data_IF_162886159290
#
_entry.id   IF_162886159290
#
_cell.length_a   1.000
_cell.length_b   1.000
_cell.length_c   1.000
_cell.angle_alpha   90.00
_cell.angle_beta   90.00
_cell.angle_gamma   90.00
#
_symmetry.space_group_name_H-M   'P 1'
#
loop_
_entity.id
_entity.type
_entity.pdbx_description
1 polymer ?
#
# COMPACT_ATOMS: atom_id res chain seq x y z
N UNK A 1 4.76 30.44 -14.15
CA UNK A 1 3.00 30.40 -14.02
C UNK A 1 2.49 30.09 -12.83
N UNK A 2 2.20 30.98 -12.33
CA UNK A 2 1.28 30.19 -11.09
C UNK A 2 -0.12 30.25 -11.23
N UNK A 3 -0.69 28.88 -11.46
CA UNK A 3 -1.81 28.43 -11.45
C UNK A 3 -2.93 28.97 -10.42
N UNK A 4 -3.98 29.80 -10.78
CA UNK A 4 -4.39 31.04 -9.99
C UNK A 4 -5.25 29.73 -8.91
N UNK A 5 -4.96 29.98 -7.49
CA UNK A 5 -4.65 29.18 -6.82
C UNK A 5 -5.98 28.27 -5.82
N UNK A 6 -7.15 29.12 -6.27
CA UNK A 6 -8.42 29.22 -5.13
C UNK A 6 -9.04 27.94 -5.82
N UNK A 7 -8.89 27.33 -6.76
CA UNK A 7 -10.14 26.54 -7.36
C UNK A 7 -9.07 24.82 -6.98
N UNK A 8 -7.89 24.80 -6.76
CA UNK A 8 -7.32 24.49 -6.31
C UNK A 8 -7.81 23.88 -4.81
N UNK A 9 -7.40 24.82 -4.16
CA UNK A 9 -7.67 24.61 -2.41
C UNK A 9 -8.64 23.90 -2.50
N UNK A 10 -9.75 24.35 -2.87
CA UNK A 10 -10.85 23.69 -2.58
C UNK A 10 -11.23 22.24 -2.63
N UNK A 11 -10.49 22.15 -3.74
CA UNK A 11 -10.25 20.20 -4.00
C UNK A 11 -9.16 19.34 -3.38
N UNK A 12 -8.31 20.20 -2.34
CA UNK A 12 -7.38 19.40 -1.66
C UNK A 12 -8.05 19.65 -0.85
N UNK A 13 -9.08 20.84 0.32
CA UNK A 13 -9.27 20.57 1.47
C UNK A 13 -10.62 19.02 1.99
N UNK A 14 -11.18 18.68 0.62
CA UNK A 14 -12.19 17.50 0.65
C UNK A 14 -11.36 16.27 0.57
N UNK A 15 -10.29 16.25 0.23
CA UNK A 15 -9.06 14.65 0.33
C UNK A 15 -8.81 14.86 1.40
N UNK A 16 -8.68 15.54 2.54
CA UNK A 16 -7.92 14.97 3.45
C UNK A 16 -6.47 15.56 3.90
N UNK A 17 -5.94 16.33 2.85
CA UNK A 17 -4.79 17.44 2.63
C UNK A 17 -5.63 18.81 3.41
N UNK A 18 -6.02 18.79 4.41
CA UNK A 18 -6.81 20.60 4.76
C UNK A 18 -5.41 20.56 5.46
N UNK A 19 -4.48 21.72 4.79
CA UNK A 19 -3.36 22.31 5.54
C UNK A 19 -2.41 21.85 5.68
N UNK A 20 -1.90 20.86 4.35
CA UNK A 20 -0.01 21.15 4.49
C UNK A 20 0.37 22.15 4.55
N UNK A 21 1.47 22.00 5.79
CA UNK A 21 2.29 23.61 6.16
C UNK A 21 3.82 22.79 6.53
N UNK A 22 4.54 24.07 5.81
CA UNK A 22 6.12 23.78 6.29
C UNK A 22 6.29 24.16 7.75
N UNK A 23 6.82 23.91 7.85
CA UNK A 23 7.55 24.11 9.55
C UNK A 23 7.32 25.37 9.94
N UNK A 24 6.75 26.60 9.43
CA UNK A 24 6.75 28.02 9.66
C UNK A 24 5.56 28.25 9.54
N UNK A 25 4.29 27.18 9.49
CA UNK A 25 2.98 27.16 9.48
C UNK A 25 2.70 27.86 7.90
N UNK A 26 3.55 27.88 6.87
CA UNK A 26 2.96 28.49 5.90
C UNK A 26 2.17 27.32 5.02
N UNK A 27 1.41 27.62 3.91
CA UNK A 27 -0.16 26.73 3.34
C UNK A 27 1.35 26.08 2.30
N UNK A 28 1.23 24.75 2.09
CA UNK A 28 2.28 24.68 0.87
C UNK A 28 1.05 23.59 -0.13
N UNK A 29 1.40 24.22 -1.55
CA UNK A 29 0.72 23.58 -2.34
C UNK A 29 1.44 22.16 -2.92
N UNK A 30 1.10 20.95 -2.47
CA UNK A 30 1.98 20.00 -3.01
C UNK A 30 1.58 19.76 -4.73
N UNK A 31 2.94 19.63 -5.37
CA UNK A 31 3.30 19.80 -6.62
C UNK A 31 3.30 18.11 -6.99
N UNK A 32 2.44 18.30 -8.21
CA UNK A 32 1.84 16.60 -8.97
C UNK A 32 3.64 15.87 -8.83
N UNK A 33 3.12 14.60 -9.05
CA UNK A 33 4.27 13.54 -9.30
C UNK A 33 5.21 14.21 -10.37
N UNK A 34 4.41 14.44 -11.83
CA UNK A 34 4.39 14.57 -12.78
C UNK A 34 5.78 15.69 -13.24
N UNK A 35 5.18 16.65 -12.35
CA UNK A 35 5.90 18.07 -12.10
C UNK A 35 7.43 18.16 -11.38
N UNK A 36 7.02 17.27 -10.19
CA UNK A 36 8.04 16.50 -9.49
C UNK A 36 9.11 16.23 -10.38
N UNK A 37 8.88 15.22 -11.16
CA UNK A 37 9.97 13.89 -11.69
C UNK A 37 10.36 14.80 -12.71
N UNK A 38 10.17 16.31 -13.69
CA UNK A 38 10.50 16.79 -15.16
C UNK A 38 11.80 17.60 -14.31
N UNK A 39 11.67 18.29 -13.18
CA UNK A 39 12.44 19.23 -12.31
C UNK A 39 13.87 18.09 -12.04
N UNK A 40 14.65 18.91 -11.73
CA UNK A 40 16.15 18.92 -11.12
C UNK A 40 17.58 19.65 -11.49
N UNK A 41 17.76 20.38 -11.22
CA UNK A 41 19.37 21.00 -11.29
C UNK A 41 20.62 20.45 -12.10
N UNK A 42 20.58 19.24 -11.74
CA UNK A 42 21.81 18.42 -12.05
C UNK A 42 20.98 16.77 -12.29
N UNK A 43 21.62 15.69 -13.08
CA UNK A 43 21.56 14.39 -13.35
C UNK A 43 21.59 13.63 -12.11
N UNK A 44 21.84 13.44 -11.14
CA UNK A 44 21.73 12.98 -10.02
C UNK A 44 20.62 13.40 -9.18
N UNK A 45 20.20 14.65 -9.28
CA UNK A 45 19.11 14.97 -8.51
C UNK A 45 17.55 14.28 -9.44
N UNK A 46 18.14 14.79 -10.75
CA UNK A 46 17.01 14.30 -11.05
C UNK A 46 16.75 12.82 -11.33
N UNK A 47 17.94 11.78 -11.51
CA UNK A 47 17.77 10.79 -11.61
C UNK A 47 16.64 10.09 -9.69
N UNK A 48 17.46 10.88 -8.54
CA UNK A 48 16.89 10.69 -7.07
C UNK A 48 15.28 10.99 -7.63
N UNK A 49 14.29 11.82 -8.33
CA UNK A 49 13.35 12.11 -8.39
C UNK A 49 12.43 11.16 -9.38
N UNK A 50 13.24 11.24 -10.18
CA UNK A 50 12.61 9.81 -11.16
C UNK A 50 12.30 8.22 -10.18
N UNK A 51 13.52 8.02 -9.42
CA UNK A 51 13.29 6.89 -8.43
C UNK A 51 12.40 7.23 -7.48
N UNK A 52 12.21 8.04 -6.77
CA UNK A 52 11.37 8.25 -5.97
C UNK A 52 9.70 8.89 -6.70
N UNK A 53 9.60 9.53 -7.75
CA UNK A 53 9.12 9.59 -8.19
C UNK A 53 8.00 8.40 -8.93
N UNK A 54 8.59 7.70 -9.20
CA UNK A 54 8.59 6.12 -9.45
C UNK A 54 7.87 5.22 -8.50
N UNK A 55 8.59 5.32 -7.47
CA UNK A 55 8.63 4.79 -5.80
C UNK A 55 7.30 5.56 -5.55
N UNK A 56 6.68 6.77 -5.15
CA UNK A 56 5.55 7.42 -5.00
C UNK A 56 4.60 7.17 -6.21
N UNK A 57 4.43 6.80 -7.38
CA UNK A 57 3.56 6.64 -8.69
C UNK A 57 2.95 5.15 -8.58
N UNK A 58 3.69 4.24 -7.82
CA UNK A 58 3.55 2.96 -7.29
C UNK A 58 2.71 2.92 -6.31
N UNK A 59 2.54 3.79 -5.10
CA UNK A 59 2.31 3.53 -3.71
C UNK A 59 0.97 4.88 -4.07
N UNK A 60 0.84 5.59 -4.91
CA UNK A 60 -0.18 6.84 -4.68
C UNK A 60 -1.91 6.02 -4.79
N UNK A 61 -2.29 5.12 -5.48
CA UNK A 61 -3.23 4.74 -5.52
C UNK A 61 -3.86 4.04 -3.83
N UNK A 62 -2.54 3.04 -3.07
CA UNK A 62 -2.74 3.11 -1.50
C UNK A 62 -2.92 4.50 -0.50
N UNK A 63 -2.19 5.46 -0.72
CA UNK A 63 -2.12 6.64 0.13
C UNK A 63 -3.80 6.98 0.18
N UNK A 64 -4.59 6.71 -0.90
CA UNK A 64 -6.19 7.28 -0.72
C UNK A 64 -7.05 6.10 -0.07
N UNK A 65 -6.57 4.95 0.58
CA UNK A 65 -7.24 4.03 0.66
C UNK A 65 -6.66 4.28 2.00
N UNK A 66 -5.59 4.57 2.65
CA UNK A 66 -5.03 4.92 4.11
C UNK A 66 -6.35 6.12 4.87
N UNK A 67 -6.69 6.87 4.03
CA UNK A 67 -7.57 8.49 4.03
C UNK A 67 -9.22 7.46 3.79
N UNK A 68 -9.52 6.15 3.62
CA UNK A 68 -10.74 5.50 3.34
C UNK A 68 -10.93 4.59 4.38
N UNK A 69 -11.94 4.47 5.00
CA UNK A 69 -12.11 3.27 6.04
C UNK A 69 -12.26 1.80 5.08
N UNK A 70 -11.19 1.38 4.94
CA UNK A 70 -10.58 -0.01 4.35
C UNK A 70 -11.48 -1.08 4.07
N UNK A 71 -12.53 -1.15 4.85
CA UNK A 71 -13.78 -1.97 4.58
C UNK A 71 -14.83 -1.69 3.86
N UNK A 72 -14.98 -0.44 3.50
CA UNK A 72 -16.66 -0.34 2.94
C UNK A 72 -15.70 -0.28 1.60
N UNK A 73 -14.61 0.49 1.06
CA UNK A 73 -15.00 1.22 -0.65
C UNK A 73 -14.49 -0.57 -1.50
N UNK A 74 -14.16 -1.95 -0.66
CA UNK A 74 -13.79 -3.08 -1.48
C UNK A 74 -14.79 -3.51 -1.56
N UNK A 75 -16.14 -3.67 -0.20
CA UNK A 75 -17.22 -4.28 -0.39
C UNK A 75 -17.94 -3.54 -1.43
N UNK A 76 -18.16 -2.02 -1.22
CA UNK A 76 -18.95 -1.54 -1.95
C UNK A 76 -18.40 -1.65 -3.83
N UNK A 77 -17.64 -2.08 -4.02
CA UNK A 77 -16.75 -2.17 -5.12
C UNK A 77 -16.91 -3.60 -5.82
N UNK A 78 -16.69 -4.82 -4.63
CA UNK A 78 -16.57 -6.13 -4.90
C UNK A 78 -18.33 -6.33 -5.02
N UNK A 79 -19.00 -6.02 -3.81
CA UNK A 79 -20.49 -6.54 -3.34
C UNK A 79 -21.17 -5.98 -5.52
N UNK A 80 -21.46 -4.54 -5.88
CA UNK A 80 -21.82 -4.55 -7.07
C UNK A 80 -21.37 -5.33 -8.32
N UNK A 81 -19.80 -5.87 -8.47
CA UNK A 81 -19.48 -6.62 -9.29
C UNK A 81 -20.09 -8.20 -8.99
N UNK A 82 -19.77 -8.78 -7.61
CA UNK A 82 -20.22 -9.76 -7.40
C UNK A 82 -22.34 -10.10 -7.53
N UNK A 83 -22.30 -8.91 -7.57
CA UNK A 83 -24.34 -8.83 -7.70
C UNK A 83 -24.28 -8.89 -9.36
N UNK A 84 -23.74 -8.25 -10.25
CA UNK A 84 -23.65 -8.05 -10.99
C UNK A 84 -23.61 -9.62 -12.23
N UNK A 85 -22.61 -9.86 -11.62
CA UNK A 85 -22.01 -11.62 -11.95
C UNK A 85 -23.32 -12.31 -11.85
N UNK A 86 -23.83 -12.01 -10.58
CA UNK A 86 -24.94 -13.04 -10.12
C UNK A 86 -26.39 -12.88 -10.86
N UNK A 87 -26.47 -11.98 -11.31
CA UNK A 87 -27.93 -11.03 -12.04
C UNK A 87 -27.41 -11.96 -13.47
N UNK A 88 -26.08 -11.85 -13.53
CA UNK A 88 -25.57 -11.97 -15.22
C UNK A 88 -26.03 -13.53 -15.39
N UNK A 89 -25.42 -14.38 -14.19
CA UNK A 89 -26.13 -15.97 -14.36
C UNK A 89 -27.54 -16.00 -13.85
N UNK A 90 -28.23 -15.50 -13.56
CA UNK A 90 -29.92 -15.72 -13.47
C UNK A 90 -30.64 -15.04 -15.28
N UNK A 91 -30.00 -13.68 -15.29
CA UNK A 91 -30.44 -13.34 -16.65
C UNK A 91 -29.88 -13.68 -17.83
N UNK A 92 -29.14 -14.88 -17.81
CA UNK A 92 -28.69 -15.72 -19.04
C UNK A 92 -29.80 -16.03 -19.97
N UNK A 93 -30.81 -17.18 -19.11
CA UNK A 93 -31.60 -17.57 -20.16
C UNK A 93 -32.37 -16.33 -20.76
N UNK A 94 -33.13 -15.33 -20.36
CA UNK A 94 -33.73 -14.23 -21.56
C UNK A 94 -32.80 -13.22 -21.62
N UNK A 95 -30.96 -13.11 -21.59
CA UNK A 95 -30.41 -12.85 -22.89
C UNK A 95 -30.27 -13.10 -23.78
N UNK A 96 -29.68 -14.64 -23.73
CA UNK A 96 -29.07 -15.64 -24.87
C UNK A 96 -30.58 -15.59 -25.90
N UNK A 97 -31.63 -15.54 -24.96
CA UNK A 97 -32.91 -15.66 -26.43
C UNK A 97 -32.66 -14.49 -27.14
N UNK A 98 -33.10 -12.93 -26.29
CA UNK A 98 -33.10 -12.02 -27.44
C UNK A 98 -31.63 -11.60 -27.61
N UNK A 99 -30.66 -11.62 -27.83
CA UNK A 99 -29.45 -11.25 -28.18
C UNK A 99 -28.28 -12.33 -29.00
N UNK A 100 -29.18 -13.93 -28.90
CA UNK A 100 -28.27 -15.05 -28.95
C UNK A 100 -26.82 -14.87 -28.20
N UNK A 101 -25.95 -15.32 -28.74
CA UNK A 101 -24.90 -16.08 -27.82
C UNK A 101 -23.80 -14.74 -27.79
N UNK A 102 -24.18 -13.47 -28.12
CA UNK A 102 -23.38 -12.29 -27.94
C UNK A 102 -23.69 -11.68 -26.76
N UNK A 103 -24.91 -11.87 -25.77
CA UNK A 103 -25.47 -11.39 -24.49
C UNK A 103 -24.43 -11.69 -23.73
N UNK A 104 -23.88 -12.33 -23.39
CA UNK A 104 -22.83 -12.29 -22.12
C UNK A 104 -21.66 -11.50 -22.15
N UNK A 105 -21.72 -10.91 -23.38
CA UNK A 105 -20.55 -9.77 -24.01
C UNK A 105 -20.60 -8.62 -22.84
N UNK A 106 -21.79 -8.02 -23.13
CA UNK A 106 -22.21 -6.78 -22.79
C UNK A 106 -21.77 -6.17 -21.44
N UNK A 107 -22.60 -7.70 -20.42
CA UNK A 107 -22.11 -6.70 -19.28
C UNK A 107 -20.28 -7.14 -18.63
N UNK A 108 -19.99 -8.29 -19.57
CA UNK A 108 -18.35 -8.23 -19.21
C UNK A 108 -17.46 -7.09 -19.82
N UNK A 109 -17.73 -6.82 -20.71
CA UNK A 109 -17.46 -5.15 -21.41
C UNK A 109 -17.74 -4.25 -20.34
N UNK A 110 -18.66 -4.07 -20.10
CA UNK A 110 -18.96 -2.68 -19.55
C UNK A 110 -18.60 -2.79 -17.84
N UNK A 111 -18.34 -4.46 -17.17
CA UNK A 111 -17.61 -4.19 -15.82
C UNK A 111 -16.22 -3.47 -16.26
N UNK A 112 -15.51 -4.14 -17.22
CA UNK A 112 -14.24 -4.37 -17.55
C UNK A 112 -14.08 -2.39 -17.78
N UNK A 113 -14.96 -2.23 -18.91
CA UNK A 113 -15.04 -0.24 -19.04
C UNK A 113 -14.69 0.24 -17.32
N UNK A 114 -15.76 -0.06 -16.66
CA UNK A 114 -15.66 0.78 -15.59
C UNK A 114 -14.74 0.87 -14.68
N UNK A 115 -14.34 -0.45 -14.68
CA UNK A 115 -13.00 -0.73 -13.59
C UNK A 115 -11.86 -0.28 -14.40
N UNK A 116 -11.63 -0.07 -16.14
CA UNK A 116 -10.74 0.61 -16.43
C UNK A 116 -10.77 2.18 -16.14
N UNK A 117 -12.37 3.00 -16.56
CA UNK A 117 -12.18 4.02 -16.58
C UNK A 117 -11.85 4.62 -14.87
N UNK A 118 -12.50 3.62 -13.85
CA UNK A 118 -11.81 4.32 -12.59
C UNK A 118 -10.45 4.01 -12.10
N UNK A 119 -9.96 2.86 -12.90
CA UNK A 119 -8.48 2.85 -12.48
C UNK A 119 -7.53 4.15 -13.06
N UNK A 120 -7.85 4.39 -14.64
CA UNK A 120 -7.26 5.46 -15.06
C UNK A 120 -8.11 7.39 -14.49
N UNK A 121 -8.84 7.48 -14.01
CA UNK A 121 -9.33 8.73 -13.54
C UNK A 121 -8.67 8.53 -12.14
N UNK A 122 -8.59 7.16 -11.42
CA UNK A 122 -7.62 7.38 -10.15
C UNK A 122 -5.92 7.79 -10.30
N UNK A 123 -5.80 7.36 -11.54
CA UNK A 123 -4.13 7.60 -11.71
C UNK A 123 -3.66 9.08 -12.40
N UNK A 124 -4.64 9.83 -12.21
CA UNK A 124 -4.23 11.18 -13.11
C UNK A 124 -4.06 12.65 -11.68
N UNK A 125 -4.31 12.20 -10.84
CA UNK A 125 -4.35 13.37 -9.48
C UNK A 125 -3.64 13.29 -8.63
N UNK A 126 -2.62 12.55 -8.14
CA UNK A 126 -1.28 12.07 -7.43
C UNK A 126 -0.41 13.53 -7.03
N UNK A 127 -0.38 13.82 -5.84
CA UNK A 127 0.83 14.86 -5.20
C UNK A 127 1.11 13.91 -4.25
N UNK A 128 2.39 14.98 -4.12
CA UNK A 128 3.34 14.32 -3.60
C UNK A 128 2.92 14.26 -2.20
N UNK A 129 3.93 13.71 -1.20
CA UNK A 129 3.55 13.71 0.13
C UNK A 129 4.53 14.47 1.10
N UNK A 130 4.06 15.78 1.23
CA UNK A 130 5.46 16.89 1.74
C UNK A 130 6.57 16.28 2.23
N UNK A 131 6.51 15.77 3.87
CA UNK A 131 7.02 15.33 4.76
C UNK A 131 7.95 14.25 4.32
N UNK A 132 7.51 13.50 3.36
CA UNK A 132 8.12 12.16 2.43
C UNK A 132 8.83 12.73 1.62
N UNK A 133 9.03 13.25 1.16
CA UNK A 133 9.92 14.22 0.48
C UNK A 133 11.31 15.00 0.96
N UNK A 134 10.95 15.73 1.88
CA UNK A 134 11.62 16.59 2.89
C UNK A 134 12.57 15.44 3.75
N UNK A 135 11.91 14.46 4.09
CA UNK A 135 13.22 13.29 4.76
C UNK A 135 13.86 12.98 3.52
N UNK A 136 13.96 13.10 2.13
CA UNK A 136 14.89 12.47 1.46
C UNK A 136 15.69 13.36 1.44
N UNK A 137 15.29 14.88 1.79
CA UNK A 137 16.16 16.30 1.46
C UNK A 137 16.19 16.83 0.50
N UNK A 138 14.58 16.64 -0.31
CA UNK A 138 14.22 17.15 -0.68
C UNK A 138 13.39 18.48 -0.55
N UNK A 139 12.86 19.76 -1.45
CA UNK A 139 12.05 20.66 -0.97
C UNK A 139 10.00 19.97 -1.33
N UNK A 140 9.61 19.81 0.19
CA UNK A 140 8.30 19.04 0.25
C UNK A 140 7.65 19.89 -1.08
N UNK A 141 7.14 21.29 -1.58
CA UNK A 141 6.42 21.97 -2.05
C UNK A 141 7.26 22.37 -3.76
N UNK A 142 8.44 22.20 -4.17
CA UNK A 142 8.73 22.29 -5.38
C UNK A 142 9.61 21.07 -6.01
N UNK A 143 10.33 20.39 -4.82
CA UNK A 143 11.30 19.49 -4.82
C UNK A 143 12.84 20.17 -5.43
N UNK A 144 13.11 20.92 -5.15
CA UNK A 144 14.52 21.50 -4.66
C UNK A 144 15.07 21.18 -4.06
N UNK A 145 16.40 20.54 -4.06
CA UNK A 145 17.50 19.84 -3.09
C UNK A 145 17.47 21.15 -1.97
N UNK A 146 17.44 20.58 -0.68
CA UNK A 146 18.12 21.09 0.31
C UNK A 146 19.10 21.19 0.82
N UNK A 147 19.89 19.80 0.12
CA UNK A 147 21.44 20.27 -0.03
C UNK A 147 22.03 21.02 0.67
N UNK A 148 23.40 21.16 1.60
CA UNK A 148 24.12 22.29 1.47
C UNK A 148 23.78 23.73 1.66
N UNK A 149 22.22 23.83 2.13
CA UNK A 149 21.68 24.99 2.60
C UNK A 149 21.81 24.86 4.55
N UNK A 150 21.93 26.35 4.65
CA UNK A 150 22.70 26.44 6.32
C UNK A 150 21.17 26.89 6.81
N UNK A 151 21.10 26.11 8.19
CA UNK A 151 20.11 26.34 8.91
C UNK A 151 19.77 27.69 9.36
N UNK A 152 18.36 27.94 9.12
CA UNK A 152 18.05 29.65 9.76
C UNK A 152 18.40 29.33 11.22
N UNK A 153 18.16 30.63 12.19
CA UNK A 153 17.90 30.39 13.45
C UNK A 153 17.11 29.61 14.48
N UNK A 154 16.08 29.36 13.43
CA UNK A 154 15.03 28.53 13.89
C UNK A 154 14.98 26.78 13.65
N UNK A 155 15.95 27.08 13.12
CA UNK A 155 16.44 25.46 12.81
C UNK A 155 15.98 24.79 11.73
N UNK A 156 15.61 25.81 10.68
CA UNK A 156 14.73 25.46 9.69
C UNK A 156 15.34 25.87 7.70
N UNK A 157 15.45 24.83 7.44
CA UNK A 157 16.27 25.23 5.54
C UNK A 157 15.45 25.89 4.62
N UNK A 158 15.53 27.00 4.42
CA UNK A 158 14.60 27.43 3.31
C UNK A 158 14.91 27.58 2.42
N UNK A 159 14.00 26.88 1.44
CA UNK A 159 14.11 26.74 -0.18
C UNK A 159 14.30 27.89 -0.69
N UNK A 160 15.41 27.78 -1.30
CA UNK A 160 15.79 29.26 -2.13
C UNK A 160 14.49 29.59 -3.70
N UNK A 161 13.84 28.51 -4.14
CA UNK A 161 12.95 28.51 -5.14
C UNK A 161 11.66 28.79 -4.74
N UNK A 162 11.21 28.64 -3.52
CA UNK A 162 9.53 28.78 -3.28
C UNK A 162 9.70 29.61 -2.12
N UNK A 163 10.27 29.71 -1.29
CA UNK A 163 10.06 29.83 0.08
C UNK A 163 9.57 29.07 1.26
N UNK A 164 9.37 27.98 0.74
CA UNK A 164 9.16 26.97 2.03
C UNK A 164 9.99 26.38 3.23
N UNK A 165 9.81 26.67 4.34
CA UNK A 165 10.73 26.47 5.34
C UNK A 165 10.61 25.02 5.73
N UNK A 166 11.68 24.18 6.01
CA UNK A 166 11.25 22.85 6.68
C UNK A 166 12.91 22.22 7.38
N UNK A 167 12.12 21.84 8.59
CA UNK A 167 13.40 21.84 10.05
C UNK A 167 14.23 20.64 9.25
N UNK A 168 15.64 21.29 9.74
CA UNK A 168 16.63 20.07 9.36
C UNK A 168 16.49 18.75 9.99
N UNK A 169 16.04 18.57 11.24
CA UNK A 169 15.98 17.35 11.55
C UNK A 169 15.15 16.47 11.06
N UNK A 170 14.16 17.00 10.36
CA UNK A 170 13.11 16.41 9.02
C UNK A 170 14.29 15.36 8.25
N UNK A 171 15.09 15.72 7.87
CA UNK A 171 16.16 15.37 6.63
C UNK A 171 16.71 14.19 7.47
N UNK A 172 16.24 12.91 7.54
CA UNK A 172 16.12 11.63 8.26
C UNK A 172 17.37 10.65 7.29
N UNK A 173 16.88 10.96 6.12
CA UNK A 173 17.38 10.00 4.87
C UNK A 173 17.60 10.74 3.53
N UNK A 174 18.93 11.44 3.63
CA UNK A 174 19.29 12.65 2.59
C UNK A 174 19.68 11.94 1.30
N UNK A 175 18.92 11.75 0.26
CA UNK A 175 19.75 11.22 -1.14
C UNK A 175 20.90 10.63 -1.16
N UNK A 176 21.78 12.29 -0.68
CA UNK A 176 22.94 12.19 -1.03
C UNK A 176 24.02 11.50 0.27
N UNK A 177 23.22 11.13 1.58
CA UNK A 177 24.24 10.63 2.31
C UNK A 177 24.18 9.23 2.32
N UNK A 178 23.43 8.13 1.13
CA UNK A 178 23.48 7.03 0.80
C UNK A 178 22.56 6.46 -0.92
N UNK A 179 23.33 6.63 -1.79
CA UNK A 179 22.86 6.11 -2.73
C UNK A 179 22.02 4.88 -2.97
N UNK A 180 21.03 4.98 -2.66
CA UNK A 180 20.16 4.04 -2.48
C UNK A 180 20.67 2.34 -3.35
N UNK A 181 21.40 1.55 -2.73
CA UNK A 181 20.90 0.00 -2.47
C UNK A 181 19.97 -0.43 -1.45
N UNK A 182 19.21 -0.05 -1.53
CA UNK A 182 18.07 -0.72 -0.60
C UNK A 182 17.50 -1.49 -1.86
N UNK A 183 18.64 -2.61 -2.06
CA UNK A 183 18.25 -3.71 -2.79
C UNK A 183 17.38 -4.39 -1.84
N UNK A 184 15.79 -4.05 -2.08
CA UNK A 184 15.02 -4.68 -1.22
C UNK A 184 15.28 -6.30 -1.44
N UNK A 185 15.28 -7.13 -0.80
CA UNK A 185 14.99 -8.09 -0.78
C UNK A 185 13.84 -8.16 -2.03
N UNK A 186 14.25 -8.94 -2.85
CA UNK A 186 13.75 -9.04 -4.18
C UNK A 186 12.73 -10.68 -3.62
N UNK A 187 11.48 -9.88 -3.28
CA UNK A 187 10.85 -10.93 -2.79
C UNK A 187 10.58 -12.16 -4.03
N UNK A 188 11.19 -13.12 -3.68
CA UNK A 188 10.87 -14.44 -4.15
C UNK A 188 9.89 -14.49 -5.01
N UNK A 189 9.18 -14.16 -6.28
CA UNK A 189 8.42 -14.50 -6.77
C UNK A 189 7.58 -16.08 -6.44
N UNK A 190 6.96 -16.32 -5.53
CA UNK A 190 6.35 -17.82 -5.48
C UNK A 190 4.68 -17.65 -6.07
N UNK A 191 5.08 -18.47 -7.28
CA UNK A 191 3.68 -18.77 -7.85
C UNK A 191 2.26 -18.56 -7.05
N UNK A 192 1.76 -18.22 -7.60
CA UNK A 192 0.43 -17.83 -7.03
C UNK A 192 0.56 -16.57 -5.96
N UNK A 193 0.95 -15.94 -5.80
CA UNK A 193 1.55 -14.90 -5.08
C UNK A 193 0.67 -13.28 -5.65
N UNK A 194 0.65 -13.20 -7.22
CA UNK A 194 0.83 -12.58 -7.69
C UNK A 194 -0.99 -11.74 -7.57
N UNK A 195 -2.24 -13.05 -7.29
CA UNK A 195 -3.48 -12.53 -7.09
C UNK A 195 -3.99 -11.37 -5.86
N UNK A 196 -3.25 -11.78 -4.76
CA UNK A 196 -3.57 -11.39 -3.48
C UNK A 196 -2.28 -10.63 -2.83
N UNK A 197 -1.06 -10.63 -3.41
CA UNK A 197 -0.19 -9.75 -3.03
C UNK A 197 -0.25 -8.51 -2.78
N UNK A 198 -0.47 -7.71 -1.84
CA UNK A 198 -0.27 -6.36 -1.95
C UNK A 198 1.18 -6.06 -2.06
N UNK A 199 2.18 -5.61 -2.89
CA UNK A 199 3.57 -5.87 -2.66
C UNK A 199 4.32 -4.90 -1.44
N UNK A 200 3.12 -3.76 -1.23
CA UNK A 200 4.44 -3.55 -0.21
C UNK A 200 3.10 -2.71 0.61
N UNK A 201 2.96 -3.26 2.15
CA UNK A 201 2.37 -2.37 3.10
C UNK A 201 2.99 -1.19 3.22
N UNK A 202 2.12 0.45 2.71
CA UNK A 202 2.68 1.45 3.23
C UNK A 202 1.92 1.70 4.42
N UNK A 203 2.87 2.61 5.31
CA UNK A 203 2.33 3.17 6.69
C UNK A 203 2.95 4.82 6.91
N UNK A 204 2.94 5.18 7.78
CA UNK A 204 3.00 6.73 8.28
C UNK A 204 4.21 6.36 9.27
N UNK A 205 5.37 6.43 9.46
CA UNK A 205 5.96 6.90 10.64
C UNK A 205 5.91 7.69 11.52
N UNK A 206 6.79 7.75 13.20
CA UNK A 206 6.54 8.74 13.83
C UNK A 206 6.76 10.19 13.28
N UNK A 207 7.37 10.40 12.49
CA UNK A 207 7.66 11.75 11.39
C UNK A 207 6.96 12.32 10.84
N UNK A 208 5.73 11.71 10.61
CA UNK A 208 4.84 11.50 9.70
C UNK A 208 5.60 10.92 7.99
N UNK A 209 6.68 10.38 7.91
CA UNK A 209 6.49 9.95 6.72
C UNK A 209 6.02 8.69 5.96
N UNK A 210 6.04 8.75 5.12
CA UNK A 210 5.57 7.45 4.15
C UNK A 210 6.92 6.39 3.98
N UNK A 211 6.74 5.20 4.98
CA UNK A 211 7.92 4.04 4.95
C UNK A 211 7.10 2.91 4.65
N UNK A 212 7.78 2.21 4.31
CA UNK A 212 7.27 0.72 3.83
C UNK A 212 7.14 0.27 5.09
N UNK A 213 5.97 -0.75 5.14
CA UNK A 213 6.18 -1.62 6.36
C UNK A 213 6.26 -2.93 6.11
N UNK A 214 6.63 -3.94 6.13
CA UNK A 214 6.92 -5.56 6.04
C UNK A 214 6.12 -6.12 6.44
N UNK A 215 5.19 -7.07 5.56
CA UNK A 215 4.75 -7.73 5.43
C UNK A 215 5.05 -9.14 7.01
N UNK A 216 3.46 -9.66 7.42
CA UNK A 216 4.59 -10.71 8.25
C UNK A 216 5.17 -11.93 7.51
N UNK A 217 5.19 -12.53 6.33
CA UNK A 217 5.76 -13.37 5.55
C UNK A 217 6.74 -12.78 5.08
N UNK A 218 6.89 -10.92 5.02
CA UNK A 218 8.16 -10.62 4.58
C UNK A 218 9.80 -10.55 5.92
N UNK A 219 8.96 -10.78 7.18
CA UNK A 219 9.92 -10.61 8.66
C UNK A 219 10.36 -12.13 8.45
N UNK A 220 10.05 -13.00 7.21
CA UNK A 220 10.30 -14.25 7.76
C UNK A 220 11.55 -14.55 6.68
N UNK A 221 11.02 -13.85 5.23
CA UNK A 221 12.48 -13.69 4.28
C UNK A 221 13.58 -12.89 5.08
N UNK A 222 13.67 -11.28 5.73
CA UNK A 222 14.53 -11.08 6.25
C UNK A 222 14.78 -11.95 7.56
N UNK A 223 14.64 -12.43 8.12
CA UNK A 223 15.24 -13.53 9.24
C UNK A 223 15.94 -14.25 9.14
N UNK A 224 15.53 -15.18 7.44
CA UNK A 224 16.33 -16.12 6.92
C UNK A 224 17.43 -15.34 6.22
N UNK A 225 17.70 -14.18 5.23
CA UNK A 225 18.34 -13.63 4.71
C UNK A 225 19.36 -12.82 6.05
N UNK A 226 19.08 -12.63 7.07
CA UNK A 226 19.99 -11.82 7.48
C UNK A 226 20.87 -12.57 8.10
N UNK A 227 20.88 -14.07 8.52
CA UNK A 227 21.70 -14.95 8.90
C UNK A 227 21.95 -14.63 10.47
N UNK A 228 21.12 -13.78 10.77
CA UNK A 228 21.09 -13.91 12.46
C UNK A 228 20.42 -15.50 12.92
N UNK A 229 21.54 -15.55 14.36
CA UNK A 229 20.98 -17.02 14.79
C UNK A 229 19.46 -16.91 14.72
N UNK A 230 19.05 -17.89 14.27
CA UNK A 230 17.34 -17.76 13.83
C UNK A 230 16.38 -18.12 14.49
N UNK A 231 16.84 -18.55 15.65
CA UNK A 231 16.04 -19.60 16.81
C UNK A 231 15.41 -18.79 17.79
N UNK A 232 16.00 -17.78 18.19
CA UNK A 232 15.86 -17.40 19.63
C UNK A 232 14.59 -16.20 19.85
N UNK A 233 14.97 -15.28 18.55
CA UNK A 233 14.66 -13.81 18.81
C UNK A 233 13.47 -13.70 17.74
N UNK A 234 13.50 -14.51 16.87
CA UNK A 234 12.04 -14.43 16.02
C UNK A 234 10.66 -15.42 16.21
N UNK A 235 10.86 -16.74 16.56
CA UNK A 235 9.84 -16.99 17.72
C UNK A 235 9.07 -16.84 18.08
N UNK A 236 8.90 -15.90 18.95
CA UNK A 236 8.22 -14.95 19.70
C UNK A 236 7.41 -14.17 19.09
N UNK A 237 7.94 -13.40 18.11
CA UNK A 237 7.32 -12.25 17.42
C UNK A 237 6.44 -13.43 15.93
N UNK A 238 6.79 -14.33 15.43
CA UNK A 238 5.92 -14.97 14.79
C UNK A 238 4.65 -15.50 15.46
N UNK A 239 4.73 -16.16 16.55
CA UNK A 239 3.74 -16.93 17.77
C UNK A 239 2.73 -15.46 17.51
N UNK A 240 3.17 -14.38 17.58
CA UNK A 240 2.33 -12.73 17.77
C UNK A 240 2.03 -12.87 16.23
N UNK A 241 2.72 -13.02 15.47
CA UNK A 241 2.23 -12.49 14.26
C UNK A 241 1.22 -13.74 13.34
N UNK A 242 1.10 -14.51 13.76
CA UNK A 242 0.88 -15.59 12.58
C UNK A 242 -0.98 -15.79 13.49
N UNK A 243 -1.63 -15.20 14.14
CA UNK A 243 -3.15 -15.52 14.06
C UNK A 243 -3.84 -14.16 13.65
N UNK A 244 -3.00 -13.44 13.77
CA UNK A 244 -3.32 -11.88 12.49
C UNK A 244 -3.86 -12.17 11.54
N UNK A 245 -5.27 -11.52 11.30
CA UNK A 245 -6.40 -12.07 10.19
C UNK A 245 -6.52 -13.20 9.87
N UNK A 246 -6.10 -14.68 10.28
CA UNK A 246 -6.45 -16.25 10.55
C UNK A 246 -8.09 -15.99 10.64
N UNK A 247 -8.74 -15.25 11.62
CA UNK A 247 -10.57 -16.07 11.26
C UNK A 247 -10.97 -15.11 10.06
N UNK A 248 -10.20 -13.67 9.86
CA UNK A 248 -10.89 -13.45 8.42
C UNK A 248 -10.78 -14.09 7.27
N UNK A 249 -9.50 -14.49 6.97
CA UNK A 249 -8.53 -15.46 5.96
C UNK A 249 -10.07 -16.57 6.12
N UNK A 250 -10.26 -17.31 7.07
CA UNK A 250 -10.74 -18.81 7.23
C UNK A 250 -12.03 -18.63 6.87
N UNK A 251 -13.42 -17.56 7.44
CA UNK A 251 -13.77 -17.29 6.67
C UNK A 251 -14.11 -16.57 5.84
N UNK A 252 -13.32 -16.24 4.37
CA UNK A 252 -13.28 -15.52 3.17
C UNK A 252 -12.87 -17.14 2.24
N UNK A 253 -12.25 -17.45 2.73
CA UNK A 253 -12.09 -18.99 2.02
C UNK A 253 -12.89 -20.14 2.31
N UNK A 254 -13.47 -20.68 3.33
CA UNK A 254 -14.76 -21.09 3.62
C UNK A 254 -15.98 -20.50 2.51
N UNK A 255 -16.35 -19.27 2.61
CA UNK A 255 -17.21 -18.50 1.54
C UNK A 255 -16.90 -18.78 -0.03
N UNK A 256 -15.62 -18.72 -0.36
CA UNK A 256 -15.11 -18.96 -1.68
C UNK A 256 -15.96 -20.31 -2.20
N UNK A 257 -14.68 -21.56 -0.91
CA UNK A 257 -15.32 -22.94 -1.33
C UNK A 257 -16.48 -23.01 -1.63
N UNK A 258 -17.43 -22.49 -0.73
CA UNK A 258 -19.02 -23.15 -0.78
C UNK A 258 -20.02 -22.42 -1.55
N UNK A 259 -18.95 -20.78 -2.67
CA UNK A 259 -19.61 -20.62 -2.94
C UNK A 259 -19.46 -21.04 -4.72
N UNK A 260 -18.15 -21.85 -4.95
CA UNK A 260 -17.57 -22.54 -6.25
C UNK A 260 -18.26 -23.77 -5.85
N UNK A 261 -18.47 -24.52 -5.28
CA UNK A 261 -19.32 -26.05 -4.75
C UNK A 261 -20.73 -25.68 -4.93
N UNK A 262 -21.63 -24.09 -4.93
CA UNK A 262 -22.81 -24.06 -5.29
C UNK A 262 -22.65 -23.67 -6.76
N UNK A 263 -22.05 -23.05 -7.58
CA UNK A 263 -21.91 -22.86 -8.56
C UNK A 263 -21.79 -23.88 -9.66
N UNK A 264 -20.87 -24.94 -9.67
CA UNK A 264 -20.95 -25.99 -9.72
C UNK A 264 -22.26 -27.03 -9.91
N UNK A 265 -22.98 -26.95 -8.73
CA UNK A 265 -24.35 -27.91 -8.38
C UNK A 265 -25.00 -27.43 -8.96
N UNK A 266 -25.32 -25.75 -9.11
CA UNK A 266 -26.32 -25.11 -10.04
C UNK A 266 -26.24 -25.09 -11.00
N UNK A 267 -24.65 -25.12 -11.61
CA UNK A 267 -24.49 -25.24 -13.27
C UNK A 267 -25.04 -27.17 -13.89
N UNK A 268 -24.97 -28.43 -12.98
CA UNK A 268 -25.43 -29.17 -13.46
C UNK A 268 -26.64 -29.68 -13.19
N UNK A 269 -27.40 -28.70 -12.21
CA UNK A 269 -29.00 -28.73 -12.23
C UNK A 269 -29.90 -28.48 -13.13
N UNK A 270 -29.27 -26.83 -13.50
CA UNK A 270 -30.23 -25.84 -13.91
C UNK A 270 -30.41 -26.12 -15.37
N UNK A 271 -29.25 -25.59 -16.31
CA UNK A 271 -29.01 -24.73 -17.53
C UNK A 271 -28.96 -25.59 -18.98
N UNK A 272 -28.34 -26.92 -18.72
CA UNK A 272 -27.76 -27.32 -19.95
C UNK A 272 -27.84 -29.22 -19.94
N UNK A 273 -29.55 -29.60 -20.65
CA UNK A 273 -29.58 -30.69 -20.54
C UNK A 273 -29.29 -30.78 -22.24
N UNK A 274 -28.61 -30.31 -22.52
CA UNK A 274 -28.07 -30.65 -24.27
C UNK A 274 -26.40 -30.46 -24.65
N UNK A 275 -25.66 -30.39 -23.16
CA UNK A 275 -24.41 -30.59 -23.26
C UNK A 275 -23.83 -31.43 -21.68
N UNK A 276 -24.14 -32.37 -21.30
CA UNK A 276 -23.97 -32.69 -20.11
C UNK A 276 -21.93 -33.01 -19.41
N UNK A 277 -21.41 -33.30 -21.15
CA UNK A 277 -19.83 -33.37 -21.02
C UNK A 277 -19.15 -32.11 -20.40
N UNK A 278 -19.85 -30.64 -20.61
CA UNK A 278 -19.39 -29.89 -20.88
C UNK A 278 -19.67 -29.16 -19.58
N UNK A 279 -20.85 -29.39 -18.76
CA UNK A 279 -21.47 -28.52 -17.73
C UNK A 279 -20.39 -29.26 -16.43
N UNK A 280 -20.31 -30.62 -17.11
CA UNK A 280 -19.54 -31.54 -15.91
C UNK A 280 -18.18 -30.91 -15.45
N UNK A 281 -17.40 -30.52 -16.82
CA UNK A 281 -15.65 -30.28 -17.02
C UNK A 281 -15.75 -28.63 -16.41
N UNK A 282 -17.06 -27.62 -16.76
CA UNK A 282 -17.10 -27.07 -16.39
C UNK A 282 -17.36 -26.55 -15.01
N UNK A 283 -18.10 -27.27 -14.14
CA UNK A 283 -18.25 -27.34 -12.81
C UNK A 283 -16.72 -27.89 -11.97
N UNK A 284 -15.90 -28.81 -12.41
CA UNK A 284 -14.74 -29.35 -12.04
C UNK A 284 -13.90 -28.31 -12.06
N UNK A 285 -13.35 -27.37 -13.13
CA UNK A 285 -12.97 -26.02 -13.70
C UNK A 285 -13.17 -25.15 -11.97
N UNK A 286 -14.68 -24.67 -12.06
CA UNK A 286 -15.07 -23.56 -11.48
C UNK A 286 -15.10 -23.97 -9.86
N UNK A 287 -14.53 -25.78 -9.80
CA UNK A 287 -14.29 -25.53 -8.16
C UNK A 287 -12.91 -26.01 -7.98
N UNK A 288 -12.09 -26.38 -8.80
CA UNK A 288 -10.73 -26.24 -8.99
C UNK A 288 -9.98 -24.90 -8.96
N UNK A 289 -10.51 -23.94 -9.30
CA UNK A 289 -10.55 -22.49 -9.22
C UNK A 289 -10.24 -22.01 -7.95
N UNK A 290 -11.75 -21.94 -7.57
CA UNK A 290 -12.39 -22.10 -6.01
C UNK A 290 -11.69 -22.50 -4.83
N UNK A 291 -10.98 -23.58 -5.22
CA UNK A 291 -9.90 -23.99 -4.12
C UNK A 291 -8.52 -23.37 -4.08
N UNK A 292 -8.13 -23.22 -5.42
CA UNK A 292 -6.86 -22.59 -5.46
C UNK A 292 -7.38 -20.98 -5.04
N UNK A 293 -8.21 -20.34 -5.56
CA UNK A 293 -8.44 -19.40 -4.64
C UNK A 293 -8.83 -18.97 -3.21
N UNK A 294 -9.54 -19.77 -2.64
CA UNK A 294 -9.47 -19.94 -1.44
C UNK A 294 -8.13 -20.35 -0.77
N UNK A 295 -7.44 -21.11 -0.82
CA UNK A 295 -5.82 -21.37 -0.25
C UNK A 295 -5.33 -20.15 -0.62
N UNK A 296 -5.14 -19.09 -2.13
CA UNK A 296 -4.44 -18.21 -2.15
C UNK A 296 -4.79 -17.43 -1.39
N UNK A 297 -6.24 -17.03 -0.66
CA UNK A 297 -6.76 -16.34 0.17
C UNK A 297 -6.00 -16.74 1.84
N UNK A 298 -6.35 -17.73 1.99
CA UNK A 298 -6.02 -18.77 3.10
C UNK A 298 -4.09 -18.21 3.87
N UNK A 299 -3.34 -18.09 2.36
CA UNK A 299 -1.91 -18.42 2.30
C UNK A 299 -1.79 -16.49 2.25
N UNK A 300 -2.49 -15.56 2.05
CA UNK A 300 -2.14 -14.39 1.13
C UNK A 300 -2.43 -13.39 2.25
N UNK A 301 -1.93 -12.25 2.65
CA UNK A 301 -2.14 -11.01 3.21
C UNK A 301 -2.77 -10.33 3.63
N UNK A 302 -4.51 -11.02 2.77
CA UNK A 302 -5.77 -10.27 3.33
C UNK A 302 -6.08 -10.51 4.54
N UNK A 303 -6.68 -9.48 5.55
CA UNK A 303 -7.38 -8.82 6.50
C UNK A 303 -5.90 -8.78 7.34
N UNK A 304 -4.91 -8.64 6.76
CA UNK A 304 -3.55 -8.45 7.94
C UNK A 304 -3.98 -6.90 8.14
N UNK A 305 -3.68 -6.41 8.84
CA UNK A 305 -4.00 -5.10 9.88
C UNK A 305 -2.44 -4.09 10.13
N UNK A 306 -2.30 -3.70 8.79
CA UNK A 306 -0.59 -2.67 9.15
C UNK A 306 -0.11 -2.38 10.69
N UNK A 307 -1.08 -1.89 10.50
CA UNK A 307 -1.40 -1.16 12.54
C UNK A 307 -0.71 -2.31 13.65
N UNK A 308 -1.32 -4.00 13.60
CA UNK A 308 -1.09 -4.60 14.32
C UNK A 308 0.81 -5.37 14.48
N UNK A 309 0.52 -5.32 12.92
CA UNK A 309 2.37 -5.51 12.70
C UNK A 309 3.49 -4.53 13.11
N UNK A 310 3.14 -3.20 12.77
CA UNK A 310 3.65 -1.97 13.53
C UNK A 310 3.85 -2.47 14.91
N UNK A 311 2.97 -2.78 15.88
CA UNK A 311 3.20 -2.82 17.10
C UNK A 311 3.49 -3.59 17.74
N UNK A 312 3.29 -5.49 16.69
CA UNK A 312 4.26 -6.37 17.12
C UNK A 312 5.61 -6.25 17.07
N UNK A 313 5.67 -5.59 16.22
CA UNK A 313 8.10 -5.43 15.34
C UNK A 313 8.19 -3.93 16.58
N UNK A 314 7.25 -3.38 17.04
CA UNK A 314 7.74 -2.22 17.90
C UNK A 314 7.81 -2.53 19.39
N UNK A 315 7.00 -3.42 19.93
CA UNK A 315 6.99 -4.32 21.34
C UNK A 315 8.27 -4.91 21.30
N UNK A 316 9.00 -5.65 19.95
CA UNK A 316 9.79 -6.39 19.81
C UNK A 316 11.21 -5.75 19.63
N UNK A 317 10.94 -4.41 19.46
CA UNK A 317 12.17 -3.25 19.53
C UNK A 317 12.69 -3.73 18.27
N UNK A 318 12.22 -4.28 17.01
CA UNK A 318 12.12 -4.24 15.84
C UNK A 318 11.56 -3.33 14.85
N UNK A 319 12.23 -2.80 13.81
CA UNK A 319 11.51 -1.51 12.55
C UNK A 319 11.01 -2.54 12.06
N UNK A 320 9.73 -1.72 11.74
CA UNK A 320 8.21 -2.29 11.02
C UNK A 320 9.03 -2.37 9.22
N UNK A 321 9.61 -1.05 9.24
CA UNK A 321 10.14 -0.76 7.79
C UNK A 321 11.62 -2.10 7.18
N UNK A 322 12.14 -2.89 7.97
CA UNK A 322 13.21 -3.70 7.28
C UNK A 322 13.61 -4.57 8.20
N UNK A 323 12.65 -4.83 10.13
CA UNK A 323 13.04 -5.69 10.95
C UNK A 323 14.48 -5.63 11.78
N UNK A 324 14.94 -4.36 11.37
CA UNK A 324 16.47 -4.38 11.92
C UNK A 324 16.34 -4.14 13.19
N UNK A 325 17.22 -4.29 14.42
CA UNK A 325 16.93 -3.89 15.75
C UNK A 325 17.07 -2.11 16.00
N UNK A 326 16.05 -1.95 16.58
CA UNK A 326 15.35 -0.50 16.76
C UNK A 326 16.16 0.14 18.25
N UNK A 327 17.91 0.75 18.29
CA UNK A 327 18.49 1.05 19.62
C UNK A 327 18.16 2.48 19.74
N UNK A 328 17.18 2.30 21.05
CA UNK A 328 16.86 3.36 22.33
C UNK A 328 18.46 4.72 21.91
N UNK A 329 17.82 5.73 21.44
CA UNK A 329 18.60 6.81 21.71
C UNK A 329 18.51 7.44 23.22
N UNK A 330 19.75 7.49 24.14
CA UNK A 330 19.18 7.84 25.41
C UNK A 330 18.38 9.25 26.06
N UNK A 331 18.02 10.43 25.15
CA UNK A 331 17.61 11.46 25.20
C UNK A 331 16.14 11.83 24.92
N UNK A 332 14.92 10.91 23.82
CA UNK A 332 14.35 11.12 23.42
C UNK A 332 12.65 10.22 23.85
N UNK A 333 12.26 10.66 24.47
CA UNK A 333 11.12 10.05 25.41
C UNK A 333 10.22 9.07 24.06
N UNK A 334 10.44 7.76 23.56
CA UNK A 334 10.23 6.89 23.14
C UNK A 334 9.43 7.07 21.36
N UNK A 335 10.60 7.87 20.78
CA UNK A 335 10.73 7.83 19.01
C UNK A 335 12.17 7.37 19.19
N UNK A 336 12.21 6.43 18.18
CA UNK A 336 13.72 5.57 17.90
C UNK A 336 13.44 5.64 16.13
N UNK A 337 14.95 6.39 15.55
CA UNK A 337 15.43 5.91 14.36
C UNK A 337 15.68 4.95 14.39
N UNK A 338 15.21 4.42 13.22
CA UNK A 338 16.17 2.67 12.57
C UNK A 338 17.56 3.47 12.08
N UNK A 339 18.80 2.88 12.46
CA UNK A 339 19.72 3.14 11.80
C UNK A 339 19.87 2.32 10.50
N UNK A 340 19.46 1.45 9.97
CA UNK A 340 19.60 0.87 8.68
C UNK A 340 18.86 1.54 7.81
N UNK A 341 17.90 2.11 8.01
CA UNK A 341 16.17 2.47 6.82
C UNK A 341 16.19 3.80 7.85
N UNK A 342 16.65 4.04 8.23
CA UNK A 342 16.18 5.72 8.58
C UNK A 342 14.24 6.15 8.78
N UNK A 343 14.06 5.29 9.29
CA UNK A 343 12.58 5.17 9.70
C UNK A 343 12.30 5.37 11.17
N UNK A 344 11.46 6.12 11.68
CA UNK A 344 11.23 6.60 13.11
C UNK A 344 10.25 6.23 13.69
N UNK A 345 9.83 5.57 14.74
CA UNK A 345 8.96 4.51 15.21
C UNK A 345 8.92 5.14 16.83
N UNK A 346 7.78 5.26 17.66
CA UNK A 346 7.41 5.31 18.48
C UNK A 346 7.05 3.90 19.21
N UNK A 347 7.88 3.58 20.15
CA UNK A 347 8.53 2.20 21.13
C UNK A 347 6.90 2.39 22.31
N UNK A 348 6.52 1.47 22.65
CA UNK A 348 5.84 1.21 23.97
C UNK A 348 6.77 1.45 25.01
N UNK A 349 6.49 2.32 25.74
CA UNK A 349 6.82 2.62 26.99
C UNK A 349 7.19 1.38 27.95
N UNK A 350 8.45 1.35 28.27
CA UNK A 350 9.11 -0.07 28.92
C UNK A 350 8.59 -0.69 30.30
N UNK A 351 7.35 -1.79 30.17
CA UNK A 351 6.53 -1.76 31.29
C UNK A 351 8.00 -2.64 32.45
N UNK A 352 8.24 -1.57 33.62
CA UNK A 352 9.43 -1.94 34.37
C UNK A 352 9.06 -3.31 35.18
N UNK A 353 8.01 -3.93 34.89
CA UNK A 353 7.95 -5.22 35.33
C UNK A 353 8.64 -6.62 34.70
N UNK A 354 8.95 -6.60 33.62
CA UNK A 354 9.96 -7.32 33.06
C UNK A 354 11.26 -7.30 33.30
N UNK A 355 12.19 -6.59 34.47
CA UNK A 355 13.46 -6.36 34.70
C UNK A 355 13.47 -7.90 35.78
#
# INVERSE_FOLDING_TARGET
>A
MAISGEKGVRHFARAGFAKLVDDRARPVSPVSIAEFVRGGSNEQEAAVRQDLGRWLTRIAPRLRSLNRPSTDAAMWIGLPIIILLMLSSTSRGWLVALLGPFGFLIPTLLAAALIAFNWRARSRLYHIHPPTVVAQGLCGQCGYSLRDLLPAEDHCLVCPECGSAWRKERITWPWWSSPRKVERPAARPRPFRFVFYSPENETMDAAQRLVPAITPWAVQHVAEDAQLPAESCWRPIWAELAPIGRVGRAVTSVLIGAGAVSLSVLGAIGVWPLMPMGSIALGLFLSAAGVVLAYAVWCGDLYIVTDDVIRILTSHERCPSCAAKLTRAADHEHVVACTHCGSTWTLPARDSRHK
#
